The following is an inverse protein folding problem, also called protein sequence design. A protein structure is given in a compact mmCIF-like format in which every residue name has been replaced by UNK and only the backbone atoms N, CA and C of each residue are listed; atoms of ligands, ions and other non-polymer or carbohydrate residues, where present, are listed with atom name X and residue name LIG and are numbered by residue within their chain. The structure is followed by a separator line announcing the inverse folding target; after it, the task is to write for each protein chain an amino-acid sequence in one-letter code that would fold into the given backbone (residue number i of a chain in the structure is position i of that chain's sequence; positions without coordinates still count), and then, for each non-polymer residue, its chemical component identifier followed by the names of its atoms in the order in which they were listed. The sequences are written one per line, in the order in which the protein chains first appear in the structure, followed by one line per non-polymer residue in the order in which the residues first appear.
data_IF_806160840778
#
_entry.id   IF_806160840778
#
_cell.length_a   1.000
_cell.length_b   1.000
_cell.length_c   1.000
_cell.angle_alpha   90.00
_cell.angle_beta   90.00
_cell.angle_gamma   90.00
#
_symmetry.space_group_name_H-M   'P 1'
#
loop_
_entity.id
_entity.type
_entity.pdbx_description
1 polymer ?
#
# COMPACT_ATOMS: atom_id res chain seq x y z
N UNK A 1 4.47 -3.05 8.66
CA UNK A 1 4.03 -4.24 7.81
C UNK A 1 5.77 -4.25 7.11
N UNK A 2 6.72 -4.80 7.57
CA UNK A 2 7.88 -4.21 7.16
C UNK A 2 8.00 -5.26 5.78
N UNK A 3 9.06 -4.88 5.16
CA UNK A 3 9.70 -6.06 3.61
C UNK A 3 10.34 -7.10 4.37
N UNK A 4 9.71 -8.09 4.40
CA UNK A 4 10.13 -9.54 4.82
C UNK A 4 10.85 -10.68 3.60
N UNK A 5 11.07 -10.16 2.58
CA UNK A 5 11.46 -10.71 1.42
C UNK A 5 11.87 -10.42 0.73
N UNK A 6 12.86 -10.39 -0.07
CA UNK A 6 14.08 -9.51 -0.41
C UNK A 6 13.14 -9.25 -1.93
N UNK A 7 12.43 -9.72 -2.43
CA UNK A 7 11.27 -9.53 -3.88
C UNK A 7 9.85 -8.41 -3.14
N UNK A 8 9.47 -8.31 -1.78
CA UNK A 8 8.44 -7.51 -1.69
C UNK A 8 8.71 -5.85 -2.25
N UNK A 9 9.63 -5.64 -2.99
CA UNK A 9 9.70 -4.14 -3.16
C UNK A 9 9.11 -4.65 -4.98
N UNK A 10 8.98 -5.96 -5.52
CA UNK A 10 7.71 -6.11 -6.86
C UNK A 10 6.63 -6.54 -6.43
N UNK A 11 5.78 -4.69 -5.92
CA UNK A 11 4.69 -5.20 -5.55
C UNK A 11 3.18 -4.53 -6.27
N UNK A 12 2.85 -5.73 -7.04
CA UNK A 12 2.21 -5.93 -7.99
C UNK A 12 0.46 -6.29 -7.29
N UNK A 13 -0.45 -5.21 -7.15
CA UNK A 13 -1.80 -5.45 -6.19
C UNK A 13 -2.29 -6.01 -7.30
N UNK A 14 -3.58 -7.03 -7.01
CA UNK A 14 -4.57 -7.44 -7.81
C UNK A 14 -5.71 -7.13 -6.43
N UNK A 15 -6.97 -6.86 -7.33
CA UNK A 15 -7.71 -6.85 -6.29
C UNK A 15 -8.84 -8.09 -6.63
N UNK A 16 -9.24 -8.89 -5.73
CA UNK A 16 -10.55 -9.76 -5.85
C UNK A 16 -11.38 -9.47 -4.52
N UNK A 17 -13.34 -9.40 -5.18
CA UNK A 17 -14.03 -9.39 -4.68
C UNK A 17 -15.23 -10.55 -4.58
N UNK A 18 -15.09 -11.24 -3.30
CA UNK A 18 -15.60 -12.34 -3.35
C UNK A 18 -17.09 -12.22 -2.49
N UNK A 19 -18.11 -11.79 -3.14
CA UNK A 19 -19.39 -11.97 -2.14
C UNK A 19 -19.19 -10.43 -1.76
N UNK A 20 -19.28 -10.04 -0.14
CA UNK A 20 -18.88 -9.22 0.40
C UNK A 20 -17.34 -8.84 0.82
N UNK A 21 -16.62 -9.81 0.53
CA UNK A 21 -15.02 -9.83 0.91
C UNK A 21 -13.96 -9.33 -0.16
N UNK A 22 -13.64 -8.13 -0.09
CA UNK A 22 -12.62 -7.59 -0.44
C UNK A 22 -11.18 -7.65 -0.43
N UNK A 23 -10.38 -8.61 -1.15
CA UNK A 23 -8.86 -9.08 -1.12
C UNK A 23 -8.52 -8.73 -1.97
N UNK A 24 -7.07 -7.63 -1.42
CA UNK A 24 -5.76 -6.99 -2.01
C UNK A 24 -4.84 -8.65 -2.11
N UNK A 25 -4.38 -9.05 -3.45
CA UNK A 25 -3.39 -10.22 -3.38
C UNK A 25 -2.29 -9.48 -3.84
N UNK A 26 -0.84 -9.82 -4.00
CA UNK A 26 0.29 -9.90 -4.61
C UNK A 26 0.26 -11.14 -5.57
N UNK A 27 1.47 -10.86 -6.14
CA UNK A 27 1.99 -12.21 -6.86
C UNK A 27 2.30 -13.55 -5.88
N UNK A 28 3.10 -13.08 -5.06
CA UNK A 28 2.53 -14.52 -3.86
C UNK A 28 1.91 -15.55 -3.49
N UNK A 29 0.62 -15.01 -4.00
CA UNK A 29 -0.61 -15.42 -3.51
C UNK A 29 -1.39 -15.88 -2.04
N UNK A 30 -1.00 -15.49 -1.26
CA UNK A 30 -1.29 -15.38 0.04
C UNK A 30 -2.12 -13.51 0.40
N UNK A 31 -3.09 -12.99 0.21
CA UNK A 31 -3.62 -11.84 0.53
C UNK A 31 -3.35 -11.04 1.35
N UNK A 32 -2.84 -10.17 1.10
CA UNK A 32 -2.25 -8.85 1.66
C UNK A 32 -2.87 -8.02 2.54
N UNK A 33 -3.95 -7.98 2.19
CA UNK A 33 -5.00 -7.43 3.10
C UNK A 33 -6.68 -7.95 2.75
N UNK A 34 -7.49 -7.95 3.44
CA UNK A 34 -8.75 -8.17 3.42
C UNK A 34 -9.64 -7.41 3.59
N UNK A 35 -10.81 -6.97 3.69
CA UNK A 35 -11.91 -5.67 4.05
C UNK A 35 -13.34 -6.28 3.48
N UNK A 36 -14.04 -6.27 4.74
CA UNK A 36 -15.16 -6.40 4.41
C UNK A 36 -16.21 -5.00 3.99
N UNK A 37 -17.03 -5.27 3.43
CA UNK A 37 -17.81 -4.10 2.30
C UNK A 37 -19.15 -4.48 2.80
N UNK A 38 -19.73 -3.26 2.90
CA UNK A 38 -21.33 -3.42 3.14
C UNK A 38 -22.00 -3.29 2.04
N UNK A 39 -23.45 -4.11 1.56
CA UNK A 39 -23.76 -4.37 0.76
C UNK A 39 -23.95 -2.73 -0.33
N UNK A 40 -24.32 -1.18 0.17
CA UNK A 40 -24.36 -0.28 -0.75
C UNK A 40 -22.51 -0.13 -1.51
N UNK A 41 -21.98 -0.85 -0.68
CA UNK A 41 -20.41 -0.65 -1.12
C UNK A 41 -20.38 -1.75 -2.46
N UNK A 42 -20.87 -2.84 -1.98
CA UNK A 42 -20.69 -3.92 -2.54
C UNK A 42 -21.18 -3.74 -4.42
N UNK A 43 -22.53 -3.28 -3.98
CA UNK A 43 -23.55 -2.65 -5.22
C UNK A 43 -22.81 -1.77 -6.20
N UNK A 44 -22.02 -0.81 -5.71
CA UNK A 44 -21.18 -0.22 -6.16
C UNK A 44 -19.77 -0.46 -6.50
N UNK A 45 -19.01 -1.49 -5.90
CA UNK A 45 -17.93 -2.41 -6.82
C UNK A 45 -18.37 -3.18 -7.77
N UNK A 46 -19.07 -3.82 -7.65
CA UNK A 46 -20.22 -4.31 -9.23
C UNK A 46 -20.10 -3.46 -10.36
N UNK A 47 -20.78 -2.76 -9.94
CA UNK A 47 -21.09 -1.64 -11.02
C UNK A 47 -20.13 -0.89 -11.58
N UNK A 48 -18.97 -0.64 -10.63
CA UNK A 48 -17.80 0.30 -11.28
C UNK A 48 -16.86 -0.71 -12.13
N UNK A 49 -16.58 -2.01 -11.33
CA UNK A 49 -15.37 -3.05 -11.97
C UNK A 49 -14.10 -2.66 -11.77
N UNK A 50 -14.02 -1.56 -10.87
CA UNK A 50 -12.81 -1.14 -10.97
C UNK A 50 -12.21 -0.62 -9.55
N UNK A 51 -11.56 -0.24 -8.87
CA UNK A 51 -11.17 0.34 -7.41
C UNK A 51 -9.89 1.49 -7.24
N UNK A 52 -9.97 2.42 -6.65
CA UNK A 52 -8.77 3.31 -6.18
C UNK A 52 -7.86 2.88 -4.97
N UNK A 53 -6.65 2.47 -5.33
CA UNK A 53 -5.88 1.74 -4.35
C UNK A 53 -4.92 3.01 -4.76
N UNK A 54 -4.99 3.21 -3.17
CA UNK A 54 -3.42 4.16 -2.43
C UNK A 54 -2.72 3.03 -1.68
N UNK A 55 -1.61 3.16 -1.76
CA UNK A 55 -0.47 2.28 -0.91
C UNK A 55 0.80 3.66 -0.68
N UNK A 56 0.92 3.39 0.60
CA UNK A 56 1.89 3.94 1.27
C UNK A 56 2.78 3.35 1.91
N UNK A 57 3.93 3.20 1.45
CA UNK A 57 5.13 2.76 1.61
C UNK A 57 6.02 2.94 3.16
N UNK A 58 5.89 2.51 4.19
CA UNK A 58 7.02 2.55 5.21
C UNK A 58 8.30 1.72 5.05
N UNK A 59 8.99 2.67 5.49
CA UNK A 59 10.73 1.89 5.31
C UNK A 59 10.90 2.35 6.61
N UNK A 60 10.72 0.87 7.47
CA UNK A 60 11.35 0.93 8.96
C UNK A 60 12.47 -0.13 8.99
N UNK A 61 13.50 0.61 9.27
CA UNK A 61 15.04 -0.20 9.46
C UNK A 61 16.13 -0.27 8.32
N UNK A 62 15.72 0.65 6.93
CA UNK A 62 17.12 0.41 5.76
C UNK A 62 17.79 1.67 6.33
N UNK A 63 18.11 2.34 7.21
CA UNK A 63 18.87 3.13 7.88
C UNK A 63 20.13 2.14 7.97
N UNK A 64 20.95 2.01 7.34
CA UNK A 64 22.79 1.71 8.01
C UNK A 64 23.47 2.97 8.40
N UNK A 65 23.37 2.97 9.59
CA UNK A 65 24.21 4.17 11.19
C UNK A 65 25.40 4.63 9.88
N UNK A 66 24.92 5.94 9.31
CA UNK A 66 25.43 6.76 8.57
C UNK A 66 27.06 7.39 9.59
N UNK A 67 27.93 6.72 9.54
CA UNK A 67 29.37 7.26 9.94
C UNK A 67 29.73 9.05 10.21
N UNK A 68 28.78 9.19 8.99
CA UNK A 68 28.91 10.97 8.81
C UNK A 68 27.23 11.07 8.63
N UNK A 69 26.85 11.74 9.56
CA UNK A 69 25.44 12.36 9.60
C UNK A 69 25.51 13.54 9.04
N UNK A 70 25.16 14.14 7.79
CA UNK A 70 25.14 15.84 7.54
C UNK A 70 23.70 15.43 8.51
N UNK A 71 22.87 16.49 9.50
CA UNK A 71 22.29 16.64 10.75
C UNK A 71 21.15 17.33 9.80
N UNK A 72 19.88 16.54 9.62
CA UNK A 72 18.71 16.45 9.09
C UNK A 72 18.08 17.20 10.28
N UNK A 73 17.75 18.47 10.56
CA UNK A 73 16.77 18.71 11.50
C UNK A 73 15.48 18.15 10.86
N UNK A 74 14.77 17.75 12.20
CA UNK A 74 13.44 17.60 12.04
C UNK A 74 12.56 18.12 12.30
N UNK A 75 12.86 19.08 13.03
CA UNK A 75 12.54 19.74 13.94
C UNK A 75 13.41 21.24 14.16
N UNK A 76 12.33 22.31 14.18
CA UNK A 76 13.20 24.01 13.67
C UNK A 76 12.42 24.14 12.12
N UNK A 77 12.75 25.19 12.44
CA UNK A 77 12.22 26.62 11.30
C UNK A 77 12.69 26.55 10.15
N UNK A 78 13.47 25.56 10.02
CA UNK A 78 14.20 25.19 8.49
C UNK A 78 13.67 23.41 8.07
N UNK A 79 13.00 22.66 8.95
CA UNK A 79 13.17 21.12 8.78
C UNK A 79 11.79 20.89 7.24
N UNK A 80 12.75 20.38 6.58
CA UNK A 80 11.93 19.78 5.10
C UNK A 80 11.43 18.64 5.72
N UNK A 81 9.87 18.49 6.12
CA UNK A 81 9.16 16.98 5.86
C UNK A 81 9.66 16.71 4.58
N UNK A 82 9.82 14.99 4.75
CA UNK A 82 10.15 13.94 3.63
C UNK A 82 8.97 14.01 2.78
N UNK A 83 9.18 13.68 1.65
CA UNK A 83 7.56 13.50 1.17
C UNK A 83 7.34 11.51 1.19
N UNK A 84 5.92 11.56 2.09
CA UNK A 84 5.67 10.06 2.13
C UNK A 84 5.43 9.74 0.71
N UNK A 85 5.98 8.40 0.97
CA UNK A 85 6.43 8.02 -1.05
C UNK A 85 5.10 7.46 -0.86
N UNK A 86 4.00 7.65 -1.27
CA UNK A 86 2.37 7.42 -1.61
C UNK A 86 2.20 7.03 -3.00
N UNK A 87 1.75 6.09 -3.56
CA UNK A 87 1.10 5.22 -4.68
C UNK A 87 -0.31 5.69 -5.24
N UNK A 88 -0.90 5.87 -6.21
CA UNK A 88 -1.88 6.13 -6.45
C UNK A 88 -2.45 5.05 -7.60
N UNK A 89 -3.14 4.11 -7.81
CA UNK A 89 -3.31 3.30 -8.94
C UNK A 89 -4.63 2.80 -8.73
N UNK A 90 -5.33 2.35 -10.59
CA UNK A 90 -6.57 2.28 -10.77
C UNK A 90 -6.58 0.68 -10.45
N UNK A 91 -6.97 -0.42 -10.29
CA UNK A 91 -7.28 -1.91 -10.46
C UNK A 91 -8.48 -2.48 -10.75
N UNK A 92 -8.50 -3.15 -12.22
CA UNK A 92 -9.67 -3.44 -12.34
C UNK A 92 -9.75 -4.84 -11.07
N UNK A 93 -11.01 -5.16 -10.51
CA UNK A 93 -11.51 -5.92 -10.21
C UNK A 93 -11.90 -7.07 -10.55
N UNK A 94 -11.38 -8.30 -10.47
CA UNK A 94 -11.73 -9.79 -10.32
C UNK A 94 -12.83 -10.18 -9.34
N UNK A 95 -13.75 -11.00 -10.52
CA UNK A 95 -14.72 -11.24 -9.76
C UNK A 95 -14.59 -13.01 -9.52
#
# INVERSE_FOLDING_TARGET
MGMKDPQDYDFSPRANLSGTTLSIVNESGEPSSTFELDQEQVITAERDRMLELRVKFNVEGMHGVLTHRTPQPMTGPKSKKLAEPSWKTILPLSM
#
